data_IF_270773199791
#
_entry.id   IF_270773199791
#
_cell.length_a   1.000
_cell.length_b   1.000
_cell.length_c   1.000
_cell.angle_alpha   90.00
_cell.angle_beta   90.00
_cell.angle_gamma   90.00
#
_symmetry.space_group_name_H-M   'P 1'
#
loop_
_entity.id
_entity.type
_entity.pdbx_description
1 polymer ?
#
# COMPACT_ATOMS: atom_id res chain seq x y z
N UNK A 1 -2.62 4.47 42.13
CA UNK A 1 -2.55 5.12 40.47
C UNK A 1 -1.07 5.10 39.52
N UNK A 2 -0.17 4.22 40.42
CA UNK A 2 1.16 4.07 40.13
C UNK A 2 0.81 2.86 38.79
N UNK A 3 0.13 2.06 39.62
CA UNK A 3 -0.08 0.89 38.66
C UNK A 3 -1.01 1.13 37.47
N UNK A 4 -1.57 1.71 37.71
CA UNK A 4 -2.50 1.73 36.40
C UNK A 4 -1.48 2.50 34.96
N UNK A 5 -0.40 3.37 35.71
CA UNK A 5 0.57 3.89 34.23
C UNK A 5 1.48 2.67 34.17
N UNK A 6 1.65 1.58 34.93
CA UNK A 6 2.66 0.37 34.45
C UNK A 6 2.42 -0.40 33.27
N UNK A 7 0.77 -0.74 33.69
CA UNK A 7 -0.12 -1.49 32.70
C UNK A 7 -0.20 -0.88 31.74
N UNK A 8 -0.57 0.20 31.45
CA UNK A 8 -0.58 1.22 30.49
C UNK A 8 0.68 1.27 29.45
N UNK A 9 2.03 1.42 30.10
CA UNK A 9 2.86 1.47 29.29
C UNK A 9 3.22 -0.01 28.93
N UNK A 10 3.16 -0.98 29.23
CA UNK A 10 2.93 -2.26 28.90
C UNK A 10 2.15 -2.83 27.80
N UNK A 11 0.60 -2.34 28.12
CA UNK A 11 0.07 -2.46 27.00
C UNK A 11 0.27 -1.75 25.21
N UNK A 12 1.11 -0.63 25.57
CA UNK A 12 1.52 0.13 24.18
C UNK A 12 2.36 -0.69 23.81
N UNK A 13 3.47 -1.18 24.68
CA UNK A 13 4.70 -1.72 24.04
C UNK A 13 4.20 -3.04 23.47
N UNK A 14 3.51 -3.95 24.37
CA UNK A 14 2.84 -5.28 23.65
C UNK A 14 2.38 -5.04 22.41
N UNK A 15 1.16 -4.22 22.42
CA UNK A 15 0.42 -3.76 21.03
C UNK A 15 1.34 -3.84 19.80
N UNK A 16 2.31 -2.37 20.11
CA UNK A 16 3.67 -2.40 19.15
C UNK A 16 4.35 -3.66 18.56
N UNK A 17 4.74 -4.57 19.77
CA UNK A 17 5.00 -5.80 19.19
C UNK A 17 4.62 -7.05 18.44
N UNK A 18 3.02 -6.82 18.60
CA UNK A 18 1.99 -7.31 17.90
C UNK A 18 2.23 -7.12 16.38
N UNK A 19 1.70 -5.73 16.03
CA UNK A 19 1.83 -4.60 15.29
C UNK A 19 3.33 -4.91 14.40
N UNK A 20 4.32 -4.95 15.21
CA UNK A 20 5.87 -5.37 14.39
C UNK A 20 5.70 -6.42 13.81
N UNK A 21 5.29 -7.52 14.72
CA UNK A 21 5.52 -9.12 14.33
C UNK A 21 4.82 -9.13 12.86
N UNK A 22 3.93 -9.05 12.53
CA UNK A 22 2.59 -9.02 12.07
C UNK A 22 3.26 -7.73 11.12
N UNK A 23 3.76 -7.21 10.98
CA UNK A 23 4.56 -6.30 9.59
C UNK A 23 5.19 -7.05 8.88
N UNK A 24 6.30 -7.39 9.84
CA UNK A 24 7.52 -8.37 9.68
C UNK A 24 7.16 -9.50 8.68
N UNK A 25 6.25 -10.60 9.70
CA UNK A 25 4.76 -11.83 8.66
C UNK A 25 5.13 -10.99 7.41
N UNK A 26 4.20 -10.14 6.93
CA UNK A 26 3.56 -9.97 5.89
C UNK A 26 5.00 -9.49 4.87
N UNK A 27 6.22 -8.87 4.96
CA UNK A 27 7.39 -8.69 4.50
C UNK A 27 7.71 -9.89 3.90
N UNK A 28 7.78 -10.92 4.89
CA UNK A 28 8.26 -12.38 4.72
C UNK A 28 7.39 -12.81 3.52
N UNK A 29 6.06 -12.70 3.59
CA UNK A 29 5.04 -13.23 2.80
C UNK A 29 4.77 -12.65 1.68
N UNK A 30 5.25 -11.54 1.33
CA UNK A 30 5.58 -10.22 0.47
C UNK A 30 6.59 -11.23 -0.89
N UNK A 31 7.86 -11.31 -0.09
CA UNK A 31 8.87 -11.66 -1.01
C UNK A 31 8.84 -13.14 -1.49
N UNK A 32 8.02 -14.20 -0.99
CA UNK A 32 7.83 -14.91 -0.84
C UNK A 32 6.77 -15.28 -2.56
N UNK A 33 5.93 -13.97 -2.18
CA UNK A 33 5.15 -14.05 -3.71
C UNK A 33 5.32 -13.03 -4.29
N UNK A 34 6.69 -12.44 -4.82
CA UNK A 34 7.84 -11.64 -5.49
C UNK A 34 8.68 -12.45 -5.96
N UNK A 35 9.12 -13.78 -5.04
CA UNK A 35 9.73 -14.49 -5.84
C UNK A 35 9.58 -15.46 -6.54
N UNK A 36 7.97 -16.06 -6.42
CA UNK A 36 6.59 -17.22 -6.80
C UNK A 36 6.75 -16.12 -8.38
N UNK A 37 6.22 -14.50 -8.08
CA UNK A 37 5.99 -14.04 -9.58
C UNK A 37 7.27 -13.59 -10.62
N UNK A 38 8.56 -13.58 -10.05
CA UNK A 38 9.69 -13.32 -10.45
C UNK A 38 9.66 -14.91 -11.36
N UNK A 39 9.87 -16.27 -10.58
CA UNK A 39 10.14 -17.70 -11.07
C UNK A 39 8.79 -17.45 -12.68
N UNK A 40 7.36 -17.29 -11.81
CA UNK A 40 6.50 -17.25 -13.46
C UNK A 40 6.81 -16.56 -14.37
N UNK A 41 7.39 -15.33 -14.14
CA UNK A 41 8.11 -14.57 -15.18
C UNK A 41 8.78 -14.97 -15.95
N UNK A 42 9.89 -16.11 -15.34
CA UNK A 42 10.96 -16.54 -16.42
C UNK A 42 9.88 -18.05 -17.19
N UNK A 43 9.00 -18.66 -16.20
CA UNK A 43 8.60 -19.83 -17.26
C UNK A 43 7.20 -19.02 -18.07
N UNK A 44 7.17 -17.93 -18.31
CA UNK A 44 6.07 -16.98 -19.59
C UNK A 44 4.83 -17.38 -18.82
N UNK A 45 4.70 -17.57 -17.48
CA UNK A 45 3.42 -18.12 -16.92
C UNK A 45 2.15 -16.83 -16.83
N UNK A 46 1.18 -16.87 -17.61
CA UNK A 46 -0.13 -16.05 -17.77
C UNK A 46 -0.76 -14.93 -16.59
N UNK A 47 -0.68 -14.00 -16.80
CA UNK A 47 -1.14 -13.43 -15.60
C UNK A 47 -0.15 -12.91 -14.35
N UNK A 48 0.60 -13.51 -14.54
CA UNK A 48 2.07 -13.01 -13.43
C UNK A 48 1.71 -11.66 -12.66
N UNK A 49 1.75 -10.57 -13.65
CA UNK A 49 1.45 -9.33 -13.35
C UNK A 49 0.44 -8.78 -11.70
N UNK A 50 -0.55 -9.77 -11.74
CA UNK A 50 -1.56 -9.68 -10.53
C UNK A 50 -0.64 -10.51 -9.23
N UNK A 51 -0.18 -11.43 -9.53
CA UNK A 51 0.77 -11.79 -8.31
C UNK A 51 2.10 -10.69 -7.99
N UNK A 52 2.93 -10.09 -8.84
CA UNK A 52 3.39 -9.15 -8.31
C UNK A 52 2.65 -7.85 -7.73
N UNK A 53 1.72 -7.57 -8.78
CA UNK A 53 0.94 -6.32 -7.60
C UNK A 53 0.33 -6.51 -6.18
N UNK A 54 -0.17 -7.80 -5.92
CA UNK A 54 -0.55 -8.37 -4.65
C UNK A 54 0.96 -8.50 -3.98
N UNK A 55 2.10 -9.10 -4.04
CA UNK A 55 3.08 -9.06 -3.36
C UNK A 55 3.75 -7.80 -2.92
N UNK A 56 3.73 -6.80 -4.18
CA UNK A 56 4.28 -5.44 -3.27
C UNK A 56 3.27 -4.73 -2.42
N UNK A 57 2.18 -4.64 -2.65
CA UNK A 57 0.54 -4.34 -1.78
C UNK A 57 1.07 -4.75 -0.92
N UNK A 58 1.19 -6.36 -0.33
CA UNK A 58 1.34 -6.65 0.93
C UNK A 58 2.97 -6.61 1.28
N UNK A 59 3.74 -6.19 1.15
CA UNK A 59 5.50 -5.56 1.14
C UNK A 59 5.56 -4.10 1.67
N UNK A 60 4.27 -3.21 1.03
CA UNK A 60 3.84 -2.13 1.56
C UNK A 60 3.56 -1.99 2.85
N UNK A 61 1.93 -2.86 2.80
CA UNK A 61 1.66 -2.58 3.99
C UNK A 61 1.98 -3.36 5.25
N UNK A 62 2.80 -4.18 4.49
CA UNK A 62 4.07 -4.54 6.10
C UNK A 62 5.37 -3.86 6.42
N UNK A 63 5.86 -3.41 5.37
CA UNK A 63 6.39 -1.59 5.61
C UNK A 63 5.96 -0.92 6.59
N UNK A 64 4.64 -0.93 6.26
CA UNK A 64 3.94 0.26 6.58
C UNK A 64 3.79 -0.04 8.46
N UNK A 65 3.09 -1.33 8.60
CA UNK A 65 2.72 -2.10 9.79
C UNK A 65 4.27 -1.93 10.88
N UNK A 66 5.18 -2.54 10.27
CA UNK A 66 6.49 -2.37 11.20
C UNK A 66 7.08 -1.11 11.13
N UNK A 67 6.87 -0.18 10.29
CA UNK A 67 7.19 1.38 11.12
C UNK A 67 6.74 1.98 11.73
N UNK A 68 5.30 1.66 11.77
CA UNK A 68 4.13 2.20 12.26
C UNK A 68 3.94 1.91 13.48
N UNK A 69 4.38 0.59 14.68
CA UNK A 69 4.61 0.31 15.58
C UNK A 69 5.07 1.05 16.79
N UNK A 70 4.29 1.52 17.56
CA UNK A 70 4.53 2.18 18.60
C UNK A 70 5.79 1.87 19.29
N UNK A 71 6.59 2.96 20.00
CA UNK A 71 7.99 2.22 20.92
C UNK A 71 8.85 1.66 20.07
N UNK A 72 9.14 1.43 18.60
CA UNK A 72 9.78 0.88 17.79
C UNK A 72 10.69 2.01 16.47
N UNK A 73 11.52 2.17 16.91
CA UNK A 73 12.67 2.90 16.03
C UNK A 73 13.46 1.90 15.08
N UNK A 74 13.50 1.22 14.35
CA UNK A 74 13.78 -0.02 13.79
C UNK A 74 15.73 0.35 13.21
N UNK A 75 15.28 1.85 12.55
CA UNK A 75 16.46 1.78 11.53
C UNK A 75 16.81 3.34 11.52
N UNK A 76 16.46 4.18 12.49
CA UNK A 76 16.90 5.76 12.30
C UNK A 76 16.16 6.14 13.51
N UNK A 77 16.94 7.15 14.44
CA UNK A 77 16.79 7.75 15.58
C UNK A 77 15.70 8.87 14.45
N UNK A 78 15.77 9.22 13.35
CA UNK A 78 15.41 10.76 12.64
C UNK A 78 14.09 10.44 12.36
N UNK A 79 13.35 11.28 13.16
CA UNK A 79 11.41 11.22 12.68
C UNK A 79 11.51 11.56 11.23
N UNK A 80 12.46 12.37 10.47
CA UNK A 80 12.23 12.78 9.45
C UNK A 80 12.06 11.10 8.15
N UNK A 81 13.38 10.32 8.40
CA UNK A 81 13.46 8.74 7.83
C UNK A 81 11.82 8.26 8.42
N UNK A 82 11.72 8.15 9.56
CA UNK A 82 10.79 7.79 9.86
C UNK A 82 9.28 7.98 9.23
N UNK A 83 8.84 8.96 9.23
CA UNK A 83 7.64 9.68 8.82
C UNK A 83 7.79 9.34 7.57
N UNK A 84 9.25 9.49 6.65
CA UNK A 84 9.23 9.36 4.98
C UNK A 84 8.43 8.36 4.43
N UNK A 85 9.72 7.24 5.38
CA UNK A 85 9.44 5.48 4.83
C UNK A 85 7.55 4.76 5.47
N UNK A 86 6.64 5.75 6.19
CA UNK A 86 5.27 5.10 6.88
C UNK A 86 4.88 6.05 5.48
N UNK A 87 5.06 7.26 5.40
CA UNK A 87 4.51 8.00 3.92
C UNK A 87 4.56 7.73 2.67
N UNK A 88 5.52 7.07 2.26
CA UNK A 88 5.66 6.21 0.89
C UNK A 88 5.21 4.83 0.93
N UNK A 89 5.91 4.15 1.89
CA UNK A 89 4.84 2.69 2.33
C UNK A 89 3.34 3.14 1.84
N UNK A 90 2.82 3.59 2.29
CA UNK A 90 0.93 4.12 1.96
C UNK A 90 1.49 4.48 1.03
N UNK A 91 1.82 5.21 0.42
CA UNK A 91 1.65 5.88 -1.19
C UNK A 91 1.33 4.43 -2.02
N UNK A 92 2.69 3.42 -1.86
CA UNK A 92 2.89 2.56 -2.80
C UNK A 92 1.87 1.42 -2.74
N UNK A 93 1.47 1.57 -1.32
CA UNK A 93 0.13 0.35 -0.94
C UNK A 93 -1.10 1.09 -2.08
N UNK A 94 -1.88 2.41 -1.86
CA UNK A 94 -2.41 2.62 -2.47
C UNK A 94 -2.57 2.58 -4.18
N UNK A 95 -1.35 2.93 -4.84
CA UNK A 95 -0.93 2.54 -6.01
C UNK A 95 -1.00 1.32 -6.51
N UNK A 96 -0.75 0.26 -5.97
CA UNK A 96 -0.35 -0.97 -6.01
C UNK A 96 -1.68 -1.26 -6.55
N UNK A 97 -2.78 -1.30 -4.90
CA UNK A 97 -4.13 -1.48 -5.20
C UNK A 97 -5.05 -1.09 -6.28
N UNK A 98 -4.82 0.65 -6.69
CA UNK A 98 -5.21 0.72 -8.20
C UNK A 98 -4.79 0.04 -8.76
N UNK A 99 -3.60 -0.48 -9.15
CA UNK A 99 -2.65 -1.47 -10.33
C UNK A 99 -3.87 -2.58 -10.22
N UNK A 100 -4.38 -2.92 -8.66
CA UNK A 100 -5.19 -4.35 -8.64
C UNK A 100 -6.17 -4.73 -9.20
N UNK A 101 -6.95 -3.23 -9.04
CA UNK A 101 -8.41 -2.97 -9.26
C UNK A 101 -8.35 -3.03 -11.00
N UNK A 102 -7.30 -2.65 -11.25
CA UNK A 102 -7.34 -2.26 -12.70
C UNK A 102 -7.04 -3.42 -13.81
N UNK A 103 -6.21 -4.49 -12.43
CA UNK A 103 -6.11 -5.91 -14.04
C UNK A 103 -7.58 -6.78 -14.21
N UNK A 104 -8.63 -6.34 -13.06
CA UNK A 104 -10.10 -6.77 -13.24
C UNK A 104 -10.98 -5.78 -14.00
N UNK A 105 -10.71 -4.56 -13.93
CA UNK A 105 -11.64 -3.83 -14.95
C UNK A 105 -11.72 -4.23 -16.24
N UNK A 106 -12.67 -4.60 -17.37
CA UNK A 106 -12.80 -4.95 -18.34
C UNK A 106 -13.63 -3.77 -19.66
N UNK A 107 -14.32 -3.02 -19.30
CA UNK A 107 -15.19 -1.98 -20.04
C UNK A 107 -14.39 -0.72 -19.70
N UNK A 108 -14.15 0.09 -18.68
CA UNK A 108 -13.45 1.00 -17.54
C UNK A 108 -12.03 0.80 -17.49
N UNK A 109 -11.49 -0.03 -18.81
CA UNK A 109 -9.69 -0.21 -18.37
C UNK A 109 -9.06 0.85 -18.31
N UNK A 110 -9.18 1.48 -19.43
CA UNK A 110 -8.64 2.85 -19.75
C UNK A 110 -8.54 3.87 -18.38
N UNK A 111 -9.91 4.18 -18.26
CA UNK A 111 -10.45 4.92 -16.32
C UNK A 111 -9.00 4.58 -16.17
N UNK A 112 -9.20 2.82 -15.55
CA UNK A 112 -7.87 2.26 -14.41
C UNK A 112 -6.84 3.10 -14.76
N UNK A 113 -6.17 2.57 -15.77
CA UNK A 113 -4.47 3.55 -16.44
C UNK A 113 -4.17 4.06 -16.21
N UNK A 114 -5.22 5.16 -16.45
CA UNK A 114 -4.97 6.86 -16.07
C UNK A 114 -5.05 7.21 -15.01
N UNK A 115 -5.81 6.27 -13.86
CA UNK A 115 -5.79 6.87 -12.60
C UNK A 115 -4.13 6.11 -11.89
N UNK A 116 -4.17 4.66 -12.36
CA UNK A 116 -2.75 4.46 -11.98
C UNK A 116 -1.58 5.11 -12.30
N UNK A 117 -1.83 5.13 -13.68
CA UNK A 117 -0.38 5.96 -14.07
C UNK A 117 -0.21 7.49 -13.64
N UNK A 118 -1.51 8.46 -12.91
CA UNK A 118 -1.60 9.76 -12.48
C UNK A 118 -0.91 9.68 -10.74
N UNK A 119 -1.37 8.43 -10.58
CA UNK A 119 -1.26 7.88 -9.20
C UNK A 119 0.47 7.64 -8.82
N UNK A 120 1.08 7.05 -10.10
CA UNK A 120 2.44 7.43 -10.11
C UNK A 120 3.08 8.28 -10.57
N UNK A 121 2.54 8.64 -11.28
CA UNK A 121 3.63 10.31 -11.33
C UNK A 121 3.44 11.10 -10.38
N UNK A 122 2.23 10.84 -9.54
CA UNK A 122 2.04 12.56 -8.78
C UNK A 122 2.95 11.47 -7.46
N UNK A 123 2.83 10.58 -6.59
CA UNK A 123 3.81 9.93 -5.96
C UNK A 123 5.35 10.58 -6.56
N UNK A 124 5.93 10.27 -7.65
CA UNK A 124 6.92 10.87 -8.31
C UNK A 124 7.42 12.48 -8.11
N UNK A 125 5.99 13.06 -7.91
CA UNK A 125 6.21 14.49 -7.62
C UNK A 125 6.05 14.92 -6.24
N UNK A 126 5.60 14.09 -5.59
CA UNK A 126 5.72 14.35 -4.31
C UNK A 126 6.72 13.75 -3.68
N UNK A 127 7.16 12.91 -4.47
CA UNK A 127 9.17 12.79 -3.76
C UNK A 127 9.79 13.68 -4.31
N UNK A 128 9.92 14.63 -5.41
CA UNK A 128 10.75 15.45 -5.55
C UNK A 128 10.46 17.22 -4.93
N UNK A 129 9.30 16.88 -4.56
CA UNK A 129 8.38 18.56 -3.53
C UNK A 129 9.03 18.83 -2.34
N UNK A 130 9.34 17.67 -1.66
CA UNK A 130 9.76 18.37 -0.48
C UNK A 130 11.67 18.68 -0.56
N UNK A 131 11.99 18.24 -1.38
CA UNK A 131 13.33 18.78 -2.05
C UNK A 131 13.65 19.76 -2.34
N UNK A 132 12.73 20.27 -3.40
CA UNK A 132 12.67 21.60 -4.59
C UNK A 132 12.29 22.52 -3.48
N UNK A 133 11.72 22.78 -2.84
CA UNK A 133 10.38 23.47 -2.36
C UNK A 133 10.49 23.73 -0.63
N UNK A 134 11.36 22.81 -0.03
CA UNK A 134 11.30 22.81 1.22
C UNK A 134 9.93 22.78 2.46
N UNK A 135 9.09 21.72 1.95
CA UNK A 135 7.91 21.99 2.13
C UNK A 135 7.91 20.51 2.97
N UNK A 136 7.21 20.67 4.25
CA UNK A 136 7.37 19.27 4.94
C UNK A 136 6.46 18.17 4.39
N UNK A 137 6.97 16.91 4.58
CA UNK A 137 6.10 15.58 3.37
C UNK A 137 4.59 15.26 4.47
N UNK A 138 4.96 16.07 5.64
CA UNK A 138 3.93 15.65 6.50
C UNK A 138 2.60 16.19 5.91
N UNK A 139 2.97 17.39 5.11
CA UNK A 139 1.50 18.00 4.62
C UNK A 139 1.06 17.99 3.39
N UNK A 140 2.34 16.91 2.76
CA UNK A 140 1.41 16.85 1.55
C UNK A 140 1.30 15.28 1.79
N UNK A 141 1.39 14.49 2.38
CA UNK A 141 1.24 12.91 1.67
C UNK A 141 -0.46 12.73 2.46
N UNK A 142 -1.04 13.38 3.19
CA UNK A 142 -2.47 13.48 3.72
C UNK A 142 -3.28 13.40 2.76
N UNK A 143 -3.11 14.80 2.06
CA UNK A 143 -3.79 14.74 0.72
C UNK A 143 -4.05 14.34 -0.26
N UNK A 144 -2.63 13.65 -0.75
CA UNK A 144 -2.57 12.70 -1.40
C UNK A 144 -3.39 11.66 -1.51
N UNK A 145 -3.28 10.50 0.12
CA UNK A 145 -3.62 9.80 0.06
C UNK A 145 -5.48 10.02 0.53
N UNK A 146 -6.16 10.86 0.86
CA UNK A 146 -7.38 10.85 0.76
C UNK A 146 -7.96 10.91 -0.86
N UNK A 147 -7.03 12.09 -1.79
CA UNK A 147 -7.42 11.95 -2.89
C UNK A 147 -7.12 10.21 -3.62
N UNK A 148 -6.46 9.84 -3.02
CA UNK A 148 -6.31 8.64 -3.90
C UNK A 148 -7.15 7.46 -3.42
N UNK A 149 -7.34 7.79 -1.96
CA UNK A 149 -8.79 6.75 -1.56
C UNK A 149 -10.03 7.08 -2.44
N UNK A 150 -10.75 8.38 -2.46
CA UNK A 150 -11.27 8.47 -3.34
C UNK A 150 -11.42 8.11 -4.67
N UNK A 151 -9.96 7.99 -5.53
CA UNK A 151 -9.44 7.59 -6.63
C UNK A 151 -9.62 6.05 -6.51
N UNK A 152 -9.58 5.43 -5.53
CA UNK A 152 -9.72 3.42 -5.60
C UNK A 152 -10.93 3.46 -5.24
N UNK A 153 -11.84 3.99 -4.69
CA UNK A 153 -13.60 4.08 -3.95
C UNK A 153 -13.87 3.97 -5.40
N UNK A 154 -13.49 5.11 -6.42
CA UNK A 154 -14.47 5.54 -7.64
C UNK A 154 -13.95 4.16 -8.61
N UNK A 155 -12.85 3.74 -8.35
CA UNK A 155 -12.57 2.33 -9.38
C UNK A 155 -13.09 0.91 -8.85
N UNK A 156 -13.52 1.14 -7.42
CA UNK A 156 -13.92 0.11 -6.92
C UNK A 156 -15.54 0.16 -7.72
N UNK A 157 -16.16 1.38 -7.75
CA UNK A 157 -17.42 1.39 -7.69
C UNK A 157 -17.51 1.09 -9.49
N UNK A 158 -16.73 1.50 -10.39
CA UNK A 158 -16.29 0.77 -11.79
C UNK A 158 -16.38 -0.49 -11.86
N UNK A 159 -15.83 -1.35 -10.78
CA UNK A 159 -15.45 -2.79 -10.80
C UNK A 159 -16.75 -3.13 -10.42
N UNK A 160 -17.52 -2.78 -9.66
CA UNK A 160 -19.07 -3.08 -9.13
C UNK A 160 -20.24 -2.97 -10.03
N UNK A 161 -20.28 -1.68 -10.91
CA UNK A 161 -20.96 -1.29 -12.19
C UNK A 161 -20.90 -2.58 -12.96
N UNK A 162 -19.33 -2.76 -13.60
CA UNK A 162 -19.30 -3.68 -14.29
C UNK A 162 -19.78 -4.85 -14.40
N UNK A 163 -19.81 -5.50 -13.17
CA UNK A 163 -20.33 -6.93 -12.21
C UNK A 163 -21.83 -6.84 -12.42
N UNK A 164 -22.49 -6.01 -11.81
CA UNK A 164 -24.04 -5.69 -12.05
C UNK A 164 -24.53 -6.00 -13.47
N UNK A 165 -23.64 -5.01 -14.08
CA UNK A 165 -23.94 -4.66 -16.10
C UNK A 165 -23.84 -6.08 -16.54
N UNK A 166 -22.71 -7.03 -16.55
CA UNK A 166 -22.28 -8.16 -17.05
C UNK A 166 -23.11 -9.52 -16.41
N UNK A 167 -24.54 -9.18 -15.50
CA UNK A 167 -25.15 -10.50 -15.45
C UNK A 167 -24.78 -11.66 -15.23
N UNK A 168 -23.51 -12.03 -14.84
CA UNK A 168 -23.02 -13.36 -15.10
C UNK A 168 -21.59 -13.92 -14.26
N UNK A 169 -22.44 -14.58 -13.40
CA UNK A 169 -21.36 -15.02 -13.13
C UNK A 169 -20.18 -15.72 -13.44
N UNK A 170 -20.25 -16.66 -14.71
CA UNK A 170 -19.12 -16.60 -16.12
C UNK A 170 -17.90 -15.85 -16.28
N UNK A 171 -18.56 -14.75 -16.24
CA UNK A 171 -17.26 -13.71 -17.21
C UNK A 171 -16.20 -13.62 -15.62
N UNK A 172 -16.06 -14.04 -14.63
CA UNK A 172 -15.59 -13.60 -13.65
C UNK A 172 -14.31 -15.20 -13.04
N UNK A 173 -14.59 -16.21 -14.04
CA UNK A 173 -14.10 -17.54 -13.72
C UNK A 173 -12.72 -16.99 -14.94
#
# INVERSE_FOLDING_TARGET
ALWSGIDFERGVLDSGRTQRNTGLFFVIVSLVLLGSALFSALLHVPNTRIIWLLGATILSAGIYLAYGAPGVSFWSESRFVNTSVLGFSMMFYMLFVSGIITCFLKGTKRIGYITTIASGVSIAIYFVLPVLANVYFYDIWLPWVVTQSVANVVLLACLIKEYIESGKKERWL
#
